data_IF_311168487083
#
_entry.id   IF_311168487083
#
_cell.length_a   1.000
_cell.length_b   1.000
_cell.length_c   1.000
_cell.angle_alpha   90.00
_cell.angle_beta   90.00
_cell.angle_gamma   90.00
#
_symmetry.space_group_name_H-M   'P 1'
#
loop_
_entity.id
_entity.type
_entity.pdbx_description
1 polymer ?
#
# COMPACT_ATOMS: atom_id res chain seq x y z
N UNK A 1 8.85 12.30 -7.41
CA UNK A 1 8.29 11.97 -6.15
C UNK A 1 7.69 10.34 -6.46
N UNK A 2 7.87 9.38 -5.47
CA UNK A 2 7.59 7.98 -5.74
C UNK A 2 6.87 8.14 -4.72
N UNK A 3 5.90 6.66 -4.59
CA UNK A 3 4.67 6.49 -3.88
C UNK A 3 4.97 4.59 -3.34
N UNK A 4 5.14 4.69 -2.12
CA UNK A 4 5.34 3.48 -1.50
C UNK A 4 4.54 3.06 -1.08
N UNK A 5 3.16 1.70 -1.39
CA UNK A 5 2.24 1.12 -0.70
C UNK A 5 2.69 0.01 -0.29
N UNK A 6 2.73 -0.43 1.12
CA UNK A 6 3.57 -1.10 2.04
C UNK A 6 2.23 -2.01 2.65
N UNK A 7 2.25 -3.38 2.33
CA UNK A 7 0.97 -4.33 3.04
C UNK A 7 2.13 -4.79 4.43
N UNK A 8 1.11 -4.88 5.23
CA UNK A 8 1.31 -5.77 6.51
C UNK A 8 0.64 -6.63 6.96
N UNK A 9 1.19 -7.79 7.96
CA UNK A 9 0.32 -9.30 7.84
C UNK A 9 1.04 -9.53 9.31
N UNK A 10 -0.23 -8.85 10.08
CA UNK A 10 0.00 -9.39 11.71
C UNK A 10 0.76 -8.36 11.85
N UNK A 11 1.39 -7.24 11.32
CA UNK A 11 2.58 -5.85 12.03
C UNK A 11 3.89 -6.15 11.27
N UNK A 12 3.48 -7.22 10.77
CA UNK A 12 4.83 -7.36 9.73
C UNK A 12 4.88 -6.93 8.50
N UNK A 13 5.78 -6.58 8.00
CA UNK A 13 5.63 -6.26 6.42
C UNK A 13 5.75 -7.26 5.96
N UNK A 14 5.27 -7.48 5.07
CA UNK A 14 4.34 -8.72 4.03
C UNK A 14 5.07 -8.33 2.53
N UNK A 15 4.27 -7.15 1.86
CA UNK A 15 4.53 -6.85 0.64
C UNK A 15 5.16 -5.50 0.43
N UNK A 16 5.86 -4.75 -0.62
CA UNK A 16 6.30 -3.45 -0.75
C UNK A 16 6.44 -2.85 -2.14
N UNK A 17 5.39 -2.38 -2.95
CA UNK A 17 5.18 -1.71 -4.39
C UNK A 17 5.59 -0.16 -4.53
N UNK A 18 6.20 -0.27 -5.51
CA UNK A 18 6.67 1.30 -5.38
C UNK A 18 6.23 1.69 -6.80
N UNK A 19 5.60 3.23 -6.71
CA UNK A 19 4.82 3.79 -7.76
C UNK A 19 5.48 5.04 -8.63
N UNK A 20 5.84 5.41 -9.57
CA UNK A 20 5.87 6.91 -9.95
C UNK A 20 4.71 7.80 -9.77
N UNK A 21 3.76 7.29 -9.89
CA UNK A 21 2.61 8.14 -9.93
C UNK A 21 1.54 7.96 -8.92
N UNK A 22 1.20 8.92 -8.52
CA UNK A 22 0.07 9.02 -6.94
C UNK A 22 -1.32 8.03 -7.77
N UNK A 23 -1.74 8.39 -9.02
CA UNK A 23 -2.99 8.00 -9.36
C UNK A 23 -3.00 6.52 -8.67
N UNK A 24 -1.77 5.59 -9.55
CA UNK A 24 -1.90 4.27 -9.42
C UNK A 24 -1.50 3.65 -8.21
N UNK A 25 -0.78 4.17 -7.24
CA UNK A 25 -0.64 4.02 -5.91
C UNK A 25 -2.05 3.82 -5.01
N UNK A 26 -2.62 5.05 -5.52
CA UNK A 26 -4.07 4.94 -5.08
C UNK A 26 -5.18 3.93 -5.42
N UNK A 27 -4.72 3.42 -6.28
CA UNK A 27 -5.95 2.94 -7.23
C UNK A 27 -5.61 1.10 -6.25
N UNK A 28 -4.20 1.37 -5.91
CA UNK A 28 -3.76 0.06 -5.90
C UNK A 28 -4.28 -0.11 -4.12
N UNK A 29 -3.88 1.18 -3.24
CA UNK A 29 -4.37 1.06 -1.83
C UNK A 29 -5.86 0.47 -1.78
N UNK A 30 -6.56 1.50 -2.79
CA UNK A 30 -8.23 0.86 -2.64
C UNK A 30 -8.44 -0.35 -3.21
N UNK A 31 -8.05 -1.08 -3.83
CA UNK A 31 -8.22 -2.12 -4.70
C UNK A 31 -7.33 -3.05 -3.61
N UNK A 32 -6.39 -3.20 -2.79
CA UNK A 32 -5.73 -3.54 -1.26
C UNK A 32 -6.74 -4.05 -0.25
N UNK A 33 -7.63 -2.47 0.63
CA UNK A 33 -8.56 -2.26 1.23
C UNK A 33 -9.84 -2.87 0.54
N UNK A 34 -10.23 -2.53 -0.46
CA UNK A 34 -11.50 -2.82 -0.67
C UNK A 34 -11.91 -4.05 -1.30
N UNK A 35 -11.59 -4.89 -1.92
CA UNK A 35 -11.35 -6.49 -2.47
C UNK A 35 -10.64 -7.25 -1.87
N UNK A 36 -9.52 -7.11 -1.89
CA UNK A 36 -8.35 -8.65 -1.28
C UNK A 36 -8.35 -8.65 0.41
N UNK A 37 -8.45 -7.24 1.36
CA UNK A 37 -8.10 -7.50 2.45
C UNK A 37 -9.51 -6.73 2.88
N UNK A 38 -10.41 -6.50 2.48
CA UNK A 38 -11.89 -5.84 3.10
C UNK A 38 -12.53 -6.54 4.56
N UNK A 39 -11.94 -7.76 4.34
CA UNK A 39 -12.46 -8.88 5.97
C UNK A 39 -11.68 -9.16 6.56
N UNK A 40 -10.25 -8.95 6.58
CA UNK A 40 -9.18 -9.28 6.93
C UNK A 40 -8.59 -8.14 8.08
N UNK A 41 -8.57 -8.78 8.85
CA UNK A 41 -8.59 -8.19 10.34
C UNK A 41 -6.39 -8.02 10.58
N UNK A 42 -6.03 -8.80 10.09
CA UNK A 42 -4.26 -9.10 9.69
C UNK A 42 -3.62 -8.37 9.06
N UNK A 43 -4.12 -7.78 7.90
CA UNK A 43 -3.55 -6.92 7.19
C UNK A 43 -4.40 -5.54 7.19
N UNK A 44 -2.63 -5.25 6.92
CA UNK A 44 -3.27 -3.45 7.19
C UNK A 44 -2.13 -2.70 5.98
N UNK A 45 -3.16 -2.04 5.26
CA UNK A 45 -2.28 -1.16 4.13
C UNK A 45 -1.82 0.54 3.83
N UNK A 46 -0.28 0.40 3.95
CA UNK A 46 -0.04 2.15 4.01
C UNK A 46 0.53 2.48 3.10
N UNK A 47 0.06 4.00 2.71
CA UNK A 47 1.11 4.75 1.71
C UNK A 47 1.57 5.81 1.89
N UNK A 48 2.97 5.64 1.61
CA UNK A 48 4.13 6.59 1.42
C UNK A 48 4.86 7.44 0.46
N UNK A 49 4.68 8.77 1.24
CA UNK A 49 5.17 9.40 -0.54
C UNK A 49 6.75 9.40 -0.02
N UNK A 50 7.66 8.70 -0.87
CA UNK A 50 9.38 9.19 -1.05
C UNK A 50 9.24 10.18 -1.58
N UNK A 51 9.79 11.63 -1.18
CA UNK A 51 10.43 12.69 -2.27
C UNK A 51 11.89 11.99 -2.32
N UNK A 52 12.41 11.99 -3.85
CA UNK A 52 13.75 10.98 -3.59
C UNK A 52 14.37 12.87 -3.36
N UNK A 53 15.10 12.88 -2.13
CA UNK A 53 15.79 14.20 -2.10
C UNK A 53 16.74 14.92 -2.95
#
# INVERSE_FOLDING_TARGET
MKYKVITYYDHIEDDVEIYYNKDNALNRVHHLRGVKYRNSRMYTVEMKEEADE
#
